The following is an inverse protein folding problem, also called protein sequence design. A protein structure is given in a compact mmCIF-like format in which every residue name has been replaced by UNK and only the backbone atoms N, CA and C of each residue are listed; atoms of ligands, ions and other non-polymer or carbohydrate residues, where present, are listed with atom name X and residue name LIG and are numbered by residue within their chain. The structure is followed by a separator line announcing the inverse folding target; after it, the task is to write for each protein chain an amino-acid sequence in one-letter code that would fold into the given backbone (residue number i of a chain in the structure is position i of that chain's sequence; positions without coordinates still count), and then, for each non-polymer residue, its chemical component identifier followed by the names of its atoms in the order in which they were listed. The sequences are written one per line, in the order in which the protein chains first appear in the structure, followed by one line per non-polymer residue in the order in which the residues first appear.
data_IF_093430420509
#
_entry.id   IF_093430420509
#
_cell.length_a   1.000
_cell.length_b   1.000
_cell.length_c   1.000
_cell.angle_alpha   90.00
_cell.angle_beta   90.00
_cell.angle_gamma   90.00
#
_symmetry.space_group_name_H-M   'P 1'
#
loop_
_entity.id
_entity.type
_entity.pdbx_description
1 polymer ?
#
# COMPACT_ATOMS: atom_id res chain seq x y z
N UNK A 1 0.84 5.63 -15.19
CA UNK A 1 1.09 4.34 -15.32
C UNK A 1 -0.37 3.67 -15.78
N UNK A 2 -1.46 3.86 -15.53
CA UNK A 2 -2.35 2.88 -15.84
C UNK A 2 -2.43 2.82 -17.83
N UNK A 3 -2.52 3.93 -18.26
CA UNK A 3 -2.47 4.58 -19.85
C UNK A 3 -0.99 3.91 -20.34
N UNK A 4 -0.12 3.59 -19.72
CA UNK A 4 1.11 2.32 -20.02
C UNK A 4 0.52 1.07 -19.65
N UNK A 5 0.08 0.69 -19.16
CA UNK A 5 -0.75 -0.57 -18.72
C UNK A 5 -1.39 -0.93 -20.07
N UNK A 6 -2.17 -0.33 -19.87
CA UNK A 6 -3.35 -0.36 -21.38
C UNK A 6 -2.74 -0.57 -22.87
N UNK A 7 -1.58 0.34 -22.89
CA UNK A 7 -0.87 0.68 -24.30
C UNK A 7 0.13 -1.09 -24.58
N UNK A 8 -0.09 -1.47 -23.33
CA UNK A 8 1.14 -3.36 -23.66
C UNK A 8 2.31 -2.99 -22.84
N UNK A 9 2.93 -2.03 -22.24
CA UNK A 9 3.99 -1.29 -21.22
C UNK A 9 3.91 -1.95 -20.09
N UNK A 10 3.69 -2.85 -19.67
CA UNK A 10 3.67 -3.49 -18.48
C UNK A 10 4.73 -3.11 -17.71
N UNK A 11 6.16 -3.61 -18.33
CA UNK A 11 7.05 -3.01 -17.24
C UNK A 11 6.52 -1.28 -16.94
N UNK A 12 6.87 -0.65 -18.10
CA UNK A 12 7.20 0.88 -17.95
C UNK A 12 5.76 1.33 -16.91
N UNK A 13 4.45 0.63 -17.19
CA UNK A 13 3.86 1.09 -15.79
C UNK A 13 4.00 0.46 -14.56
N UNK A 14 5.14 -0.19 -14.45
CA UNK A 14 5.29 -0.85 -12.96
C UNK A 14 6.41 -0.04 -12.13
N UNK A 15 7.24 0.43 -13.29
CA UNK A 15 8.17 1.50 -12.97
C UNK A 15 7.39 2.49 -12.67
N UNK A 16 6.78 3.01 -13.07
CA UNK A 16 5.67 4.67 -12.73
C UNK A 16 4.83 4.29 -11.25
N UNK A 17 4.30 3.14 -10.98
CA UNK A 17 3.88 2.59 -9.89
C UNK A 17 5.24 2.68 -8.72
N UNK A 18 6.33 1.84 -9.05
CA UNK A 18 7.06 2.13 -7.63
C UNK A 18 7.53 3.19 -7.57
N UNK A 19 7.64 4.41 -8.55
CA UNK A 19 8.25 5.58 -8.77
C UNK A 19 7.28 6.23 -7.78
N UNK A 20 6.03 6.15 -8.02
CA UNK A 20 5.20 7.01 -7.67
C UNK A 20 4.94 6.57 -5.96
N UNK A 21 4.98 5.75 -6.23
CA UNK A 21 4.58 4.80 -4.44
C UNK A 21 6.06 5.27 -3.45
N UNK A 22 7.27 5.92 -4.35
CA UNK A 22 8.45 5.69 -3.69
C UNK A 22 9.20 4.73 -2.69
N UNK A 23 9.26 3.36 -3.81
CA UNK A 23 9.82 2.31 -3.52
C UNK A 23 10.51 2.37 -4.54
N UNK A 24 11.79 1.87 -3.70
CA UNK A 24 13.22 1.72 -4.47
C UNK A 24 13.03 0.14 -4.97
N UNK A 25 13.41 -0.19 -6.16
CA UNK A 25 13.95 -1.07 -6.86
C UNK A 25 14.99 -1.12 -7.61
N UNK A 26 16.01 -2.20 -6.64
CA UNK A 26 17.04 -2.66 -8.33
C UNK A 26 17.21 -2.74 -9.48
N UNK A 27 18.27 -2.14 -10.41
CA UNK A 27 17.84 -1.62 -11.67
C UNK A 27 17.23 -3.46 -12.31
N UNK A 28 16.48 -3.14 -13.06
CA UNK A 28 15.88 -4.42 -13.56
C UNK A 28 14.87 -5.24 -13.09
N UNK A 29 15.32 -5.58 -11.85
CA UNK A 29 14.53 -6.13 -10.93
C UNK A 29 12.44 -6.17 -11.73
N UNK A 30 12.31 -5.21 -11.89
CA UNK A 30 10.76 -4.67 -12.23
C UNK A 30 10.66 -5.24 -13.55
N UNK A 31 11.56 -5.08 -14.99
CA UNK A 31 11.57 -5.80 -16.15
C UNK A 31 11.87 -7.40 -15.62
N UNK A 32 12.44 -7.64 -14.57
CA UNK A 32 12.42 -9.51 -14.54
C UNK A 32 11.20 -10.04 -13.98
N UNK A 33 10.81 -9.13 -12.80
CA UNK A 33 9.54 -9.43 -12.19
C UNK A 33 7.73 -9.48 -13.44
N UNK A 34 8.36 -8.81 -14.04
CA UNK A 34 7.03 -8.34 -14.84
C UNK A 34 7.09 -8.44 -16.43
N UNK A 35 8.00 -8.25 -16.86
CA UNK A 35 8.45 -8.36 -18.34
C UNK A 35 8.64 -10.03 -19.35
N UNK A 36 8.74 -10.64 -18.51
CA UNK A 36 8.69 -12.20 -18.46
C UNK A 36 7.20 -13.00 -18.90
N UNK A 37 7.67 -14.06 -19.55
CA UNK A 37 6.34 -15.48 -19.25
C UNK A 37 6.18 -15.09 -17.78
N UNK A 38 4.52 -15.08 -17.03
CA UNK A 38 4.08 -15.22 -16.31
C UNK A 38 2.90 -15.78 -16.08
N UNK A 39 2.12 -16.35 -15.34
CA UNK A 39 1.25 -17.45 -14.83
C UNK A 39 -0.14 -16.88 -15.05
N UNK A 40 -1.18 -16.87 -15.89
CA UNK A 40 -1.93 -17.16 -16.97
C UNK A 40 -2.76 -16.18 -15.59
N UNK A 41 -3.18 -16.37 -14.21
CA UNK A 41 -4.01 -16.27 -13.51
C UNK A 41 -3.40 -14.99 -12.99
N UNK A 42 -1.80 -14.90 -12.92
CA UNK A 42 -0.89 -13.89 -12.06
C UNK A 42 -1.45 -12.52 -13.19
N UNK A 43 -1.53 -12.94 -14.41
CA UNK A 43 -1.51 -11.28 -15.31
C UNK A 43 -2.67 -11.44 -15.24
N UNK A 44 -4.35 -11.92 -15.36
CA UNK A 44 -5.46 -11.68 -15.11
C UNK A 44 -5.54 -10.68 -14.07
N UNK A 45 -5.21 -11.22 -13.03
CA UNK A 45 -5.55 -10.64 -11.26
C UNK A 45 -4.90 -8.58 -11.50
N UNK A 46 -3.48 -8.75 -12.18
CA UNK A 46 -2.74 -7.87 -12.06
C UNK A 46 -3.41 -6.85 -13.39
N UNK A 47 -4.14 -7.60 -14.43
CA UNK A 47 -4.77 -6.52 -15.69
C UNK A 47 -6.39 -6.16 -15.11
N UNK A 48 -6.83 -6.89 -14.11
CA UNK A 48 -8.21 -6.28 -13.38
C UNK A 48 -7.70 -5.04 -12.66
N UNK A 49 -6.55 -5.13 -11.96
CA UNK A 49 -6.40 -4.35 -10.49
C UNK A 49 -5.68 -3.20 -11.46
N UNK A 50 -5.12 -3.12 -12.39
CA UNK A 50 -4.56 -1.88 -13.39
C UNK A 50 -6.09 -1.07 -14.02
N UNK A 51 -7.04 -1.78 -14.54
CA UNK A 51 -8.34 -1.83 -15.23
C UNK A 51 -9.15 -1.00 -14.07
N UNK A 52 -9.66 -1.76 -13.22
CA UNK A 52 -10.46 -1.70 -12.27
C UNK A 52 -10.20 -0.66 -11.06
N UNK A 53 -9.53 -1.47 -10.29
CA UNK A 53 -9.45 -1.26 -8.84
C UNK A 53 -8.09 0.13 -8.71
N UNK A 54 -7.36 0.44 -9.34
CA UNK A 54 -5.91 1.24 -9.02
C UNK A 54 -6.73 2.66 -9.14
N UNK A 55 -7.09 3.25 -10.21
CA UNK A 55 -7.61 4.67 -10.01
C UNK A 55 -8.88 4.40 -9.04
N UNK A 56 -10.04 3.52 -8.52
CA UNK A 56 -10.95 3.62 -7.92
C UNK A 56 -10.32 3.84 -6.61
N UNK A 57 -9.07 3.30 -5.82
CA UNK A 57 -8.53 2.96 -4.74
C UNK A 57 -7.97 4.58 -4.15
N UNK A 58 -7.07 5.06 -5.45
CA UNK A 58 -6.07 5.89 -5.32
C UNK A 58 -6.69 7.22 -5.14
N UNK A 59 -7.75 7.23 -5.80
CA UNK A 59 -8.40 8.88 -5.56
C UNK A 59 -9.61 8.89 -4.98
N UNK A 60 -9.66 7.72 -4.37
CA UNK A 60 -10.89 7.90 -3.35
C UNK A 60 -10.32 8.91 -1.99
N UNK A 61 -11.31 9.23 -2.22
CA UNK A 61 -11.45 10.60 -0.64
C UNK A 61 -11.64 10.10 0.72
N UNK A 62 -11.50 9.83 1.63
CA UNK A 62 -12.36 9.66 2.72
C UNK A 62 -12.75 10.67 3.11
N UNK A 63 -14.37 10.26 3.73
CA UNK A 63 -15.19 11.23 4.73
C UNK A 63 -14.67 11.51 5.65
N UNK A 64 -13.42 12.54 6.13
CA UNK A 64 -12.72 12.89 7.47
C UNK A 64 -14.25 13.00 8.79
N UNK A 65 -15.01 13.66 8.25
CA UNK A 65 -15.91 14.25 9.16
C UNK A 65 -16.71 12.67 9.62
N UNK A 66 -16.99 11.73 8.53
CA UNK A 66 -17.68 10.69 9.50
C UNK A 66 -16.36 9.91 9.84
N UNK A 67 -15.23 9.82 9.62
CA UNK A 67 -14.23 8.95 10.13
C UNK A 67 -14.09 9.61 11.73
N UNK A 68 -13.91 10.97 11.79
CA UNK A 68 -14.11 10.96 13.03
C UNK A 68 -15.09 10.64 14.49
N UNK A 69 -16.16 10.76 13.69
CA UNK A 69 -17.73 10.72 14.52
C UNK A 69 -18.32 8.81 14.46
N UNK A 70 -16.77 7.84 13.96
CA UNK A 70 -17.51 6.70 13.79
C UNK A 70 -17.30 6.10 15.72
N UNK A 71 -18.33 5.21 15.42
CA UNK A 71 -18.59 4.76 16.80
C UNK A 71 -17.67 3.29 17.24
N UNK A 72 -16.73 3.19 15.76
CA UNK A 72 -15.27 2.31 15.98
C UNK A 72 -14.09 3.10 16.08
N UNK A 73 -12.99 2.21 16.84
CA UNK A 73 -11.96 3.27 16.92
C UNK A 73 -11.36 2.68 15.79
N UNK A 74 -10.53 4.06 15.08
CA UNK A 74 -9.65 4.40 13.56
C UNK A 74 -8.23 4.66 14.41
N UNK A 75 -7.42 3.25 14.09
CA UNK A 75 -6.02 3.46 14.56
C UNK A 75 -5.21 3.15 13.11
N UNK A 76 -4.98 4.89 12.82
CA UNK A 76 -3.84 4.78 11.62
C UNK A 76 -2.44 4.11 11.85
N UNK A 77 -2.09 2.87 11.35
CA UNK A 77 -0.94 2.38 11.39
C UNK A 77 0.26 2.16 9.74
N UNK A 78 1.46 2.19 10.48
CA UNK A 78 2.52 2.13 8.84
C UNK A 78 3.74 1.27 9.57
N UNK A 79 4.50 0.67 8.82
CA UNK A 79 5.34 -0.30 9.15
C UNK A 79 6.87 0.91 8.97
N UNK A 80 7.94 0.83 10.55
CA UNK A 80 8.49 1.78 10.45
C UNK A 80 9.63 1.93 9.33
N UNK A 81 10.24 1.32 8.72
CA UNK A 81 10.87 1.14 7.53
C UNK A 81 9.85 2.10 6.35
N UNK A 82 8.89 2.30 6.19
CA UNK A 82 8.23 2.64 5.42
C UNK A 82 8.24 4.27 5.41
N UNK A 83 9.41 4.75 6.03
CA UNK A 83 9.60 6.26 6.19
C UNK A 83 9.59 7.19 4.96
N UNK A 84 8.93 7.71 4.63
CA UNK A 84 8.97 8.88 3.32
C UNK A 84 8.15 8.18 2.22
N UNK A 85 8.00 7.01 2.30
CA UNK A 85 7.29 6.06 1.06
C UNK A 85 5.57 6.64 0.91
N UNK A 86 5.14 6.62 -0.07
CA UNK A 86 3.47 7.39 0.02
C UNK A 86 2.61 7.13 0.77
N UNK A 87 2.77 5.49 1.54
CA UNK A 87 2.05 4.84 2.23
C UNK A 87 2.22 5.71 3.52
N UNK A 88 3.81 5.95 3.91
CA UNK A 88 4.19 7.07 5.60
C UNK A 88 3.35 8.23 5.22
N UNK A 89 3.65 8.67 3.89
CA UNK A 89 2.55 10.50 3.97
C UNK A 89 1.18 10.24 4.02
N UNK A 90 0.62 9.20 3.53
CA UNK A 90 -1.03 9.65 3.85
C UNK A 90 -1.10 8.86 4.84
N UNK A 91 -0.95 7.92 5.53
CA UNK A 91 -1.09 7.44 6.88
C UNK A 91 -1.06 8.40 8.11
N UNK A 92 0.07 9.10 8.25
CA UNK A 92 0.35 10.22 8.56
C UNK A 92 -0.48 12.10 8.80
N UNK A 93 -0.71 12.00 7.05
CA UNK A 93 -1.86 12.67 6.80
C UNK A 93 -3.27 12.30 7.27
N UNK A 94 -3.65 11.13 7.33
CA UNK A 94 -4.97 11.06 7.67
C UNK A 94 -4.57 10.54 9.45
N UNK A 95 -3.45 10.32 10.18
CA UNK A 95 -3.68 10.42 11.54
C UNK A 95 -3.51 11.77 12.02
N UNK A 96 -2.58 12.48 11.56
CA UNK A 96 -3.60 14.10 11.80
C UNK A 96 -4.44 14.76 11.51
N UNK A 97 -5.14 14.73 10.32
CA UNK A 97 -6.85 14.55 10.29
C UNK A 97 -7.56 14.02 11.47
N UNK A 98 -7.55 12.75 12.05
CA UNK A 98 -8.52 12.17 12.93
C UNK A 98 -7.84 12.64 14.23
N UNK A 99 -6.79 13.82 14.89
CA UNK A 99 -5.78 13.77 15.42
C UNK A 99 -5.00 12.49 16.47
N UNK A 100 -4.86 11.30 15.56
CA UNK A 100 -4.78 9.81 16.19
C UNK A 100 -3.13 9.66 15.50
N UNK A 101 -1.97 10.04 16.15
CA UNK A 101 -0.60 9.76 15.64
C UNK A 101 -0.71 8.43 15.19
N UNK A 102 -0.17 7.93 14.24
CA UNK A 102 0.09 6.63 13.48
C UNK A 102 0.74 5.75 14.45
N UNK A 103 0.30 4.39 15.05
CA UNK A 103 1.32 3.60 15.33
C UNK A 103 2.24 2.44 14.44
N UNK A 104 3.48 2.36 15.03
CA UNK A 104 4.48 2.04 14.20
C UNK A 104 4.50 0.17 14.41
N UNK A 105 4.63 0.00 13.23
CA UNK A 105 4.60 -2.17 13.10
C UNK A 105 6.29 -1.86 12.73
N UNK A 106 6.55 -3.78 13.19
CA UNK A 106 7.77 -3.70 12.63
C UNK A 106 8.03 -3.86 11.16
N UNK A 107 8.87 -3.94 10.24
CA UNK A 107 9.24 -3.90 8.89
C UNK A 107 8.71 -2.68 7.99
N UNK A 108 8.13 -3.03 6.82
CA UNK A 108 8.11 -1.99 6.00
C UNK A 108 6.29 -2.08 5.53
N UNK A 109 6.05 -2.19 4.29
CA UNK A 109 4.77 -1.91 3.88
C UNK A 109 4.35 -3.00 3.88
N UNK A 110 4.94 -4.18 3.67
CA UNK A 110 4.78 -6.03 3.64
C UNK A 110 5.42 -6.76 4.88
N UNK A 111 5.48 -5.62 5.87
CA UNK A 111 6.20 -6.26 7.05
C UNK A 111 5.81 -7.76 7.49
N UNK A 112 4.41 -8.07 7.65
CA UNK A 112 4.09 -8.73 7.76
C UNK A 112 4.28 -10.30 7.16
N UNK A 113 4.77 -10.38 6.14
CA UNK A 113 5.23 -11.48 5.58
C UNK A 113 6.73 -11.72 5.84
N UNK A 114 7.81 -10.28 6.19
CA UNK A 114 8.56 -10.54 6.55
C UNK A 114 9.11 -11.18 8.24
N UNK A 115 8.21 -10.65 9.11
CA UNK A 115 7.83 -10.97 10.41
C UNK A 115 6.38 -11.36 10.91
N UNK A 116 5.74 -12.61 10.60
CA UNK A 116 4.40 -12.53 11.11
C UNK A 116 4.07 -12.05 12.02
N UNK A 117 5.38 -12.79 13.04
CA UNK A 117 5.16 -13.41 14.54
C UNK A 117 5.18 -11.78 15.73
N UNK A 118 6.12 -10.69 15.14
CA UNK A 118 6.54 -9.71 15.39
C UNK A 118 5.00 -8.74 14.87
N UNK A 119 4.74 -8.78 13.67
CA UNK A 119 3.46 -8.36 13.57
C UNK A 119 2.07 -8.49 14.18
N UNK A 120 2.04 -9.79 14.36
CA UNK A 120 0.75 -10.35 15.23
C UNK A 120 0.71 -9.87 16.55
N UNK A 121 2.22 -9.90 17.16
CA UNK A 121 2.41 -9.33 18.27
C UNK A 121 1.82 -7.89 18.75
N UNK A 122 2.03 -7.06 17.64
CA UNK A 122 2.10 -5.85 17.99
C UNK A 122 0.52 -5.49 17.62
N UNK A 123 -0.06 -6.17 16.45
CA UNK A 123 -1.30 -5.77 16.47
C UNK A 123 -2.19 -6.32 17.52
N UNK A 124 -1.86 -7.21 18.58
CA UNK A 124 -2.86 -7.79 19.69
C UNK A 124 -2.47 -6.87 20.68
N UNK A 125 -1.41 -6.08 20.77
CA UNK A 125 -1.18 -5.23 21.71
C UNK A 125 -2.06 -3.89 21.72
N UNK A 126 -2.44 -3.33 20.09
CA UNK A 126 -3.17 -2.11 20.03
C UNK A 126 -4.66 -2.28 19.80
N UNK A 127 -4.84 -4.03 19.10
CA UNK A 127 -6.68 -4.26 19.30
C UNK A 127 -7.26 -3.99 20.76
N UNK A 128 -8.06 -3.19 21.03
CA UNK A 128 -9.17 -3.43 22.24
C UNK A 128 -9.44 -4.47 22.36
N UNK A 129 -9.39 -5.26 24.39
CA UNK A 129 -9.28 -6.65 24.53
C UNK A 129 -10.97 -6.60 24.60
N UNK A 130 -11.34 -7.27 24.07
CA UNK A 130 -13.36 -7.48 24.37
C UNK A 130 -13.21 -8.17 25.80
#
# INVERSE_FOLDING_TARGET
MIAAYLAGDVVGAWELFFSQAGIEAPPGLIAQMFGGERDEADVADERYWFEYELAASTFWQPDLARLRNSAVPIIPAIGEQSAGQLCDRTTRALGTALEQPPVLFPGDHTGFVDDPEGFAARLRAILPRS
#
